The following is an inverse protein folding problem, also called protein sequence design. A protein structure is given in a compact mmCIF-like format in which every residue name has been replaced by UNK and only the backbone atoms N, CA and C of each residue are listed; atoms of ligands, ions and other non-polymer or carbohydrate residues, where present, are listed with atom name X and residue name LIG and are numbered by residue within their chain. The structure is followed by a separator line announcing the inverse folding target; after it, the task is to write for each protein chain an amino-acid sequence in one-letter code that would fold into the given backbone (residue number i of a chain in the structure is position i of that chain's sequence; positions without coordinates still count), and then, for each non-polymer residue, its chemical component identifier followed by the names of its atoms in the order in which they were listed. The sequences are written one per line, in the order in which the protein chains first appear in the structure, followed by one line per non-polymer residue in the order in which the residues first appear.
data_IF_447400912381
#
_entry.id   IF_447400912381
#
_cell.length_a   1.000
_cell.length_b   1.000
_cell.length_c   1.000
_cell.angle_alpha   90.00
_cell.angle_beta   90.00
_cell.angle_gamma   90.00
#
_symmetry.space_group_name_H-M   'P 1'
#
loop_
_entity.id
_entity.type
_entity.pdbx_description
1 polymer ?
#
# COMPACT_ATOMS: atom_id res chain seq x y z
N UNK A 1 31.03 -22.79 68.79
CA UNK A 1 30.41 -21.22 68.81
C UNK A 1 29.40 -21.15 68.28
N UNK A 2 28.06 -20.60 69.01
CA UNK A 2 26.70 -20.27 68.26
C UNK A 2 27.01 -18.90 68.20
N UNK A 3 25.99 -17.67 67.74
CA UNK A 3 25.17 -17.58 66.89
C UNK A 3 24.91 -16.02 65.84
N UNK A 4 24.02 -16.04 64.88
CA UNK A 4 23.30 -14.96 65.47
C UNK A 4 22.27 -15.02 64.31
N UNK A 5 20.67 -14.53 64.71
CA UNK A 5 19.87 -14.69 64.42
C UNK A 5 19.57 -12.87 62.92
N UNK A 6 18.46 -13.75 62.40
CA UNK A 6 17.29 -12.16 62.37
C UNK A 6 16.24 -13.29 61.81
N UNK A 7 15.16 -13.27 62.94
CA UNK A 7 13.70 -13.35 62.74
C UNK A 7 12.90 -12.55 61.83
N UNK A 8 11.89 -13.06 61.13
CA UNK A 8 10.73 -12.50 60.42
C UNK A 8 9.38 -13.15 60.50
N UNK A 9 8.71 -13.23 61.78
CA UNK A 9 7.39 -13.58 61.72
C UNK A 9 6.77 -12.73 61.28
N UNK A 10 5.62 -13.18 60.06
CA UNK A 10 4.28 -12.58 60.43
C UNK A 10 3.22 -14.00 60.33
N UNK A 11 2.31 -13.12 61.54
CA UNK A 11 1.21 -14.54 62.15
C UNK A 11 0.29 -14.03 60.77
N UNK A 12 -0.89 -14.88 60.29
CA UNK A 12 -1.84 -14.71 59.34
C UNK A 12 -2.88 -16.00 59.83
N UNK A 13 -3.73 -16.14 61.15
CA UNK A 13 -4.89 -17.11 61.16
C UNK A 13 -5.74 -16.56 60.64
N UNK A 14 -6.45 -17.55 59.98
CA UNK A 14 -7.80 -17.07 60.10
C UNK A 14 -8.47 -18.42 59.73
N UNK A 15 -9.28 -18.93 60.28
CA UNK A 15 -9.93 -20.32 60.47
C UNK A 15 -11.31 -19.92 59.48
N UNK A 16 -11.75 -20.59 58.96
CA UNK A 16 -12.82 -21.29 57.69
C UNK A 16 -13.75 -21.98 58.92
N UNK A 17 -14.73 -21.55 59.70
CA UNK A 17 -15.99 -22.57 59.71
C UNK A 17 -17.17 -22.48 58.76
N UNK A 18 -17.95 -23.14 58.20
CA UNK A 18 -19.10 -23.49 58.20
C UNK A 18 -19.91 -23.82 57.04
N UNK A 19 -20.22 -24.60 56.85
CA UNK A 19 -21.35 -25.62 55.97
C UNK A 19 -22.39 -24.40 55.59
N UNK A 20 -22.80 -24.61 54.11
CA UNK A 20 -23.85 -23.84 54.36
C UNK A 20 -24.64 -24.85 53.06
N UNK A 21 -25.82 -25.71 53.64
CA UNK A 21 -26.41 -26.24 52.76
C UNK A 21 -27.42 -25.40 51.11
N UNK A 22 -26.62 -25.50 49.89
CA UNK A 22 -26.73 -25.15 48.39
C UNK A 22 -28.09 -26.02 48.78
N UNK A 23 -29.51 -25.53 48.23
CA UNK A 23 -30.31 -26.40 48.21
C UNK A 23 -30.49 -26.42 46.47
N UNK A 24 -31.06 -27.38 45.56
CA UNK A 24 -30.69 -27.76 44.33
C UNK A 24 -32.10 -26.95 43.99
N UNK A 25 -31.88 -25.53 43.33
CA UNK A 25 -32.75 -24.40 42.57
C UNK A 25 -32.37 -25.05 41.01
N UNK A 26 -33.50 -26.31 40.87
CA UNK A 26 -33.34 -26.73 39.68
C UNK A 26 -33.40 -25.36 38.30
N UNK A 27 -32.83 -25.57 37.50
CA UNK A 27 -32.22 -24.92 36.53
C UNK A 27 -33.41 -25.15 35.50
N UNK A 28 -34.68 -24.52 35.32
CA UNK A 28 -35.57 -25.04 34.56
C UNK A 28 -35.11 -24.08 33.12
N UNK A 29 -34.93 -24.83 32.08
CA UNK A 29 -34.43 -24.85 30.66
C UNK A 29 -35.49 -24.54 30.00
N UNK A 30 -36.39 -23.40 29.59
CA UNK A 30 -37.20 -22.87 28.95
C UNK A 30 -37.14 -23.08 27.44
N UNK A 31 -36.54 -24.36 27.31
CA UNK A 31 -36.68 -23.58 25.00
C UNK A 31 -37.80 -23.48 24.77
N UNK A 32 -38.09 -22.23 24.77
CA UNK A 32 -38.78 -21.95 23.78
C UNK A 32 -37.94 -22.33 22.22
N UNK A 33 -38.76 -23.55 21.56
CA UNK A 33 -38.34 -23.49 20.00
C UNK A 33 -38.27 -21.61 19.35
N UNK A 34 -37.43 -21.46 18.68
CA UNK A 34 -37.45 -20.48 17.95
C UNK A 34 -38.64 -20.23 17.03
N UNK A 35 -39.34 -19.31 16.62
CA UNK A 35 -39.59 -19.43 15.41
C UNK A 35 -39.24 -19.62 14.22
N UNK A 36 -39.64 -20.59 13.39
CA UNK A 36 -39.29 -21.22 12.10
C UNK A 36 -39.19 -19.79 11.18
N UNK A 37 -37.76 -19.61 10.49
CA UNK A 37 -37.35 -18.93 9.63
C UNK A 37 -38.28 -19.25 8.39
N UNK A 38 -38.78 -18.29 8.28
CA UNK A 38 -39.69 -17.82 6.92
C UNK A 38 -38.32 -17.39 6.22
N UNK A 39 -38.12 -18.21 5.18
CA UNK A 39 -37.05 -17.74 3.94
C UNK A 39 -37.81 -16.98 3.49
N UNK A 40 -37.75 -15.63 3.35
CA UNK A 40 -37.96 -14.41 2.55
C UNK A 40 -37.73 -14.91 1.22
N UNK A 41 -38.55 -14.11 0.53
CA UNK A 41 -38.93 -14.76 -0.99
C UNK A 41 -37.67 -13.67 -1.79
N UNK A 42 -36.53 -14.33 -2.43
CA UNK A 42 -35.15 -13.51 -2.78
C UNK A 42 -35.54 -13.48 -4.29
N UNK A 43 -35.36 -12.00 -4.19
CA UNK A 43 -35.93 -11.55 -5.68
C UNK A 43 -34.59 -11.15 -6.29
N UNK A 44 -34.09 -11.54 -7.90
CA UNK A 44 -33.00 -11.66 -7.96
C UNK A 44 -33.17 -10.40 -9.04
N UNK A 45 -32.57 -9.26 -8.91
CA UNK A 45 -32.93 -7.68 -9.71
C UNK A 45 -31.11 -7.62 -10.48
N UNK A 46 -31.21 -8.30 -11.95
CA UNK A 46 -29.83 -8.07 -12.24
C UNK A 46 -29.57 -6.30 -12.98
N UNK A 47 -30.35 -5.85 -12.88
CA UNK A 47 -30.12 -3.77 -13.27
C UNK A 47 -28.95 -3.59 -12.32
N UNK A 48 -29.45 -3.49 -11.05
CA UNK A 48 -28.48 -3.65 -10.00
C UNK A 48 -26.79 -4.10 -10.31
N UNK A 49 -27.21 -5.23 -10.86
CA UNK A 49 -25.35 -5.34 -10.55
C UNK A 49 -24.21 -4.57 -11.58
N UNK A 50 -25.24 -3.92 -12.19
CA UNK A 50 -23.59 -2.63 -13.40
C UNK A 50 -23.32 -1.62 -11.96
N UNK A 51 -23.75 -1.79 -10.84
CA UNK A 51 -22.64 -1.21 -9.58
C UNK A 51 -21.38 -2.46 -9.40
N UNK A 52 -22.08 -3.33 -8.83
CA UNK A 52 -21.22 -4.00 -8.74
C UNK A 52 -20.00 -4.18 -9.68
N UNK A 53 -20.15 -4.22 -10.75
CA UNK A 53 -18.97 -4.44 -12.24
C UNK A 53 -17.69 -3.31 -12.04
N UNK A 54 -18.48 -2.40 -11.55
CA UNK A 54 -17.84 -0.92 -11.23
C UNK A 54 -16.45 -1.06 -10.37
N UNK A 55 -16.67 -1.84 -9.28
CA UNK A 55 -16.31 -2.05 -8.16
C UNK A 55 -14.69 -3.29 -8.40
N UNK A 56 -15.30 -3.93 -9.59
CA UNK A 56 -14.29 -4.66 -10.07
C UNK A 56 -12.74 -4.10 -10.51
N UNK A 57 -11.82 -3.97 -10.26
CA UNK A 57 -10.37 -3.15 -10.62
C UNK A 57 -9.90 -3.70 -12.15
N UNK A 58 -9.90 -2.95 -13.35
CA UNK A 58 -8.98 -3.39 -14.19
C UNK A 58 -8.16 -3.82 -14.15
N UNK A 59 -7.54 -5.27 -14.55
CA UNK A 59 -6.11 -5.94 -14.76
C UNK A 59 -5.13 -5.14 -15.50
N UNK A 60 -5.27 -4.45 -16.34
CA UNK A 60 -4.75 -3.58 -17.63
C UNK A 60 -4.44 -2.09 -17.28
N UNK A 61 -3.42 -1.54 -17.63
CA UNK A 61 -3.49 -0.12 -17.15
C UNK A 61 -3.95 0.88 -18.63
N UNK A 62 -4.96 1.53 -18.84
CA UNK A 62 -5.64 1.92 -19.68
C UNK A 62 -4.92 2.81 -20.67
N UNK A 63 -5.29 2.61 -21.96
CA UNK A 63 -4.50 3.66 -23.03
C UNK A 63 -4.69 5.27 -22.42
N UNK A 64 -3.44 5.81 -22.51
CA UNK A 64 -4.15 7.41 -22.08
C UNK A 64 -4.92 7.65 -23.32
N UNK A 65 -6.21 8.63 -23.20
CA UNK A 65 -6.75 9.80 -24.58
C UNK A 65 -6.21 10.11 -25.19
N UNK A 66 -6.51 10.18 -26.14
CA UNK A 66 -5.86 11.14 -27.33
C UNK A 66 -5.90 12.61 -27.01
N UNK A 67 -4.64 13.19 -27.15
CA UNK A 67 -4.97 15.06 -26.56
C UNK A 67 -4.15 15.02 -27.54
N UNK A 68 -4.05 16.91 -28.50
CA UNK A 68 -3.00 17.66 -28.94
C UNK A 68 -2.38 18.58 -27.78
N UNK A 69 -1.25 18.16 -27.66
CA UNK A 69 -0.44 19.46 -26.79
C UNK A 69 -0.41 18.77 -25.64
N UNK A 70 0.30 19.82 -24.40
CA UNK A 70 0.09 19.03 -23.13
C UNK A 70 -1.00 19.36 -22.44
N UNK A 71 -1.25 17.70 -21.41
CA UNK A 71 -2.31 17.98 -20.09
C UNK A 71 -1.77 19.20 -19.18
N UNK A 72 -3.11 19.37 -18.53
CA UNK A 72 -2.82 20.46 -17.54
C UNK A 72 -2.10 19.86 -16.27
N UNK A 73 -2.11 18.41 -16.20
CA UNK A 73 -0.63 17.87 -15.78
C UNK A 73 0.90 18.06 -15.86
N UNK A 74 1.08 18.80 -17.42
CA UNK A 74 2.39 18.66 -18.04
C UNK A 74 2.43 17.33 -18.75
N UNK A 75 1.48 16.09 -18.60
CA UNK A 75 1.88 14.85 -19.75
C UNK A 75 1.71 15.42 -21.03
N UNK A 76 2.92 14.99 -21.87
CA UNK A 76 3.02 15.12 -22.98
C UNK A 76 2.85 13.39 -24.07
N UNK A 77 2.34 13.00 -25.21
CA UNK A 77 2.35 11.78 -26.00
C UNK A 77 3.68 11.75 -26.23
N UNK A 78 4.47 10.67 -26.75
CA UNK A 78 4.99 10.54 -27.97
C UNK A 78 4.84 11.63 -29.32
N UNK A 79 5.91 11.59 -29.92
CA UNK A 79 5.60 12.07 -31.58
C UNK A 79 5.90 10.38 -32.07
N UNK A 80 4.38 10.58 -33.07
CA UNK A 80 4.04 9.44 -33.65
C UNK A 80 4.51 8.74 -35.13
N UNK A 81 5.90 9.68 -35.04
CA UNK A 81 7.44 9.35 -35.81
C UNK A 81 8.50 8.94 -34.91
N UNK A 82 9.30 7.74 -34.71
CA UNK A 82 10.27 8.26 -33.72
C UNK A 82 11.44 8.92 -34.35
N UNK A 83 12.64 9.59 -33.89
CA UNK A 83 13.16 10.54 -34.19
C UNK A 83 14.14 9.83 -34.49
N UNK A 84 15.42 10.08 -35.82
CA UNK A 84 15.98 9.54 -36.14
C UNK A 84 17.60 9.39 -35.55
N UNK A 85 17.33 9.09 -34.37
CA UNK A 85 18.74 8.56 -33.14
C UNK A 85 19.04 7.90 -33.30
N UNK A 86 20.14 7.57 -32.70
CA UNK A 86 20.67 6.28 -32.69
C UNK A 86 20.21 5.41 -31.47
N UNK A 87 19.55 6.33 -30.62
CA UNK A 87 18.95 5.51 -29.74
C UNK A 87 17.37 6.20 -29.47
N UNK A 88 16.93 5.27 -28.52
CA UNK A 88 15.21 5.41 -28.08
C UNK A 88 15.40 5.21 -26.76
N UNK A 89 14.32 6.01 -26.04
CA UNK A 89 13.86 5.88 -24.90
C UNK A 89 12.22 5.40 -24.69
N UNK A 90 12.05 4.13 -24.08
CA UNK A 90 10.41 3.91 -23.90
C UNK A 90 9.86 4.57 -22.82
N UNK A 91 8.57 4.88 -22.74
CA UNK A 91 7.99 5.09 -21.90
C UNK A 91 7.80 4.07 -20.67
N UNK A 92 7.52 4.52 -19.23
CA UNK A 92 6.91 3.20 -18.65
C UNK A 92 5.62 2.77 -18.95
N UNK A 93 5.37 1.39 -17.88
CA UNK A 93 3.77 1.42 -17.99
C UNK A 93 2.85 1.98 -17.94
N UNK A 94 3.04 2.95 -17.19
CA UNK A 94 1.93 4.25 -16.43
C UNK A 94 2.29 5.47 -17.61
N UNK A 95 3.27 5.39 -18.73
CA UNK A 95 3.31 5.95 -20.15
C UNK A 95 4.03 7.67 -19.79
N UNK A 96 4.73 7.48 -18.43
CA UNK A 96 5.33 8.50 -18.06
C UNK A 96 7.24 8.32 -18.55
N UNK A 97 8.21 9.52 -18.32
CA UNK A 97 9.74 9.34 -19.06
C UNK A 97 10.42 8.53 -17.81
N UNK A 98 10.37 7.70 -18.20
CA UNK A 98 11.66 6.58 -17.13
C UNK A 98 12.78 7.29 -16.38
N UNK A 99 12.95 8.58 -15.82
CA UNK A 99 14.04 9.24 -15.26
C UNK A 99 13.60 9.14 -13.88
N UNK A 100 14.43 8.68 -13.30
CA UNK A 100 14.31 9.09 -11.41
C UNK A 100 15.66 9.33 -10.77
N UNK A 101 15.17 9.57 -9.59
CA UNK A 101 16.48 9.94 -8.40
C UNK A 101 16.49 8.45 -7.59
N UNK A 102 17.99 8.52 -7.55
CA UNK A 102 18.48 7.58 -6.68
C UNK A 102 18.83 8.28 -5.29
N UNK A 103 18.70 7.58 -4.14
CA UNK A 103 19.60 8.37 -3.54
C UNK A 103 20.48 7.08 -2.38
N UNK A 104 21.70 7.31 -2.56
CA UNK A 104 22.87 6.26 -2.04
C UNK A 104 23.31 7.13 -0.83
N UNK A 105 23.75 6.27 0.38
CA UNK A 105 24.37 6.83 1.32
C UNK A 105 24.01 7.83 2.29
N UNK A 106 22.48 8.30 2.19
CA UNK A 106 22.15 9.24 2.77
C UNK A 106 22.79 10.64 1.61
N UNK A 107 24.07 10.79 1.03
CA UNK A 107 24.47 12.22 0.73
C UNK A 107 24.49 12.27 -0.91
N UNK A 108 24.23 11.10 -1.78
CA UNK A 108 24.54 11.03 -2.88
C UNK A 108 23.53 10.92 -3.71
N UNK A 109 23.03 11.89 -4.55
CA UNK A 109 21.67 11.52 -5.20
C UNK A 109 22.34 11.49 -6.94
N UNK A 110 21.47 10.42 -7.10
CA UNK A 110 21.82 10.52 -8.88
C UNK A 110 20.87 10.24 -9.13
N UNK A 111 20.53 10.68 -10.79
CA UNK A 111 20.07 10.39 -11.58
C UNK A 111 19.98 9.31 -12.78
N UNK A 112 18.72 8.74 -12.66
CA UNK A 112 18.84 7.47 -13.29
C UNK A 112 17.84 7.34 -14.44
N UNK A 113 18.17 6.87 -15.70
CA UNK A 113 17.45 7.04 -16.60
C UNK A 113 17.26 5.79 -17.24
N UNK A 114 16.39 5.15 -17.16
CA UNK A 114 16.11 3.34 -17.61
C UNK A 114 15.42 3.91 -19.12
N UNK A 115 15.35 2.33 -19.26
CA UNK A 115 14.59 1.85 -20.77
C UNK A 115 15.16 2.51 -22.02
N UNK A 116 16.23 2.66 -21.77
CA UNK A 116 17.59 3.32 -22.87
C UNK A 116 17.71 2.08 -24.48
N UNK A 117 17.04 2.01 -25.62
CA UNK A 117 17.38 1.15 -26.52
C UNK A 117 18.25 1.58 -27.61
N UNK A 118 19.11 0.87 -28.17
CA UNK A 118 20.03 1.93 -29.39
C UNK A 118 21.60 1.86 -28.58
N UNK A 119 22.23 2.29 -29.47
CA UNK A 119 23.55 3.00 -28.75
C UNK A 119 23.81 3.77 -28.00
N UNK A 120 23.85 3.79 -26.39
CA UNK A 120 24.18 4.68 -25.54
C UNK A 120 25.22 5.71 -25.07
N UNK A 121 26.72 5.33 -26.20
CA UNK A 121 27.55 5.39 -25.89
C UNK A 121 27.44 7.38 -26.46
N UNK A 122 26.62 6.98 -27.81
CA UNK A 122 25.90 8.39 -28.58
C UNK A 122 25.18 9.63 -27.62
N UNK A 123 24.39 8.65 -26.42
CA UNK A 123 23.80 10.08 -26.12
C UNK A 123 24.58 10.35 -25.29
N UNK A 124 25.51 9.79 -24.21
CA UNK A 124 26.43 10.23 -23.08
C UNK A 124 27.00 11.46 -23.14
N UNK A 125 27.54 12.00 -24.83
CA UNK A 125 28.06 13.12 -25.23
C UNK A 125 27.24 14.49 -25.32
N UNK A 126 26.12 14.37 -25.45
CA UNK A 126 24.69 14.82 -25.52
C UNK A 126 24.13 15.29 -24.01
N UNK A 127 23.69 14.43 -23.16
CA UNK A 127 23.68 14.49 -22.01
C UNK A 127 24.96 14.98 -21.21
N UNK A 128 25.97 14.97 -21.34
CA UNK A 128 26.75 15.81 -20.41
C UNK A 128 26.99 17.50 -20.84
N UNK A 129 26.50 17.37 -21.87
CA UNK A 129 26.15 18.90 -22.38
C UNK A 129 25.22 20.07 -22.34
N UNK A 130 24.04 19.25 -21.69
CA UNK A 130 23.01 19.49 -21.03
C UNK A 130 23.22 19.82 -19.99
N UNK A 131 24.06 19.04 -19.01
CA UNK A 131 23.88 19.18 -17.52
C UNK A 131 25.05 20.15 -17.43
N UNK A 132 25.62 20.75 -18.39
CA UNK A 132 27.00 22.10 -17.95
C UNK A 132 26.13 22.86 -17.04
N UNK A 133 26.96 23.53 -15.87
CA UNK A 133 26.46 24.32 -14.90
C UNK A 133 25.60 25.16 -15.52
N UNK A 134 24.77 25.84 -15.66
CA UNK A 134 24.68 27.09 -16.06
C UNK A 134 24.92 27.83 -14.98
N UNK A 135 25.79 28.73 -15.00
CA UNK A 135 26.80 29.19 -14.18
C UNK A 135 25.63 30.79 -14.09
N UNK A 136 24.87 30.81 -13.06
CA UNK A 136 23.90 32.02 -12.16
C UNK A 136 24.82 32.98 -11.54
N UNK A 137 25.28 33.66 -12.81
CA UNK A 137 25.84 34.64 -12.53
C UNK A 137 24.66 35.69 -11.84
N UNK A 138 25.24 35.69 -10.16
CA UNK A 138 24.22 36.59 -8.51
C UNK A 138 24.73 37.47 -9.69
N UNK A 139 23.56 38.88 -9.77
CA UNK A 139 24.45 40.14 -9.58
C UNK A 139 23.81 40.66 -8.15
#
# INVERSE_FOLDING_TARGET
MAPVMLRRTLRGALSLPSRIPVAPAGLRFNSAAAPEDKKQVIIESAEEYKFVERLIPPTRVPTPPQHAGPTPSGWTPPADSPPPLPYMIRRSRMYNIPVYTDLTHGNRMMTLVRKVEGDIWQSQPLELSQLSPQEHRVT
#
